data_IF_522542433823
#
_entry.id   IF_522542433823
#
_cell.length_a   1.000
_cell.length_b   1.000
_cell.length_c   1.000
_cell.angle_alpha   90.00
_cell.angle_beta   90.00
_cell.angle_gamma   90.00
#
_symmetry.space_group_name_H-M   'P 1'
#
loop_
_entity.id
_entity.type
_entity.pdbx_description
1 polymer ?
#
# COMPACT_ATOMS: atom_id res chain seq x y z
N UNK A 1 11.16 8.25 9.72
CA UNK A 1 9.62 7.36 9.55
C UNK A 1 9.06 7.12 8.35
N UNK A 2 8.74 6.31 7.49
CA UNK A 2 7.62 6.17 6.36
C UNK A 2 6.15 6.04 6.72
N UNK A 3 5.42 6.97 6.54
CA UNK A 3 4.68 6.74 6.83
C UNK A 3 3.46 5.97 6.02
N UNK A 4 3.77 5.50 5.37
CA UNK A 4 3.21 4.52 4.34
C UNK A 4 3.75 3.19 4.08
N UNK A 5 3.42 2.01 3.83
CA UNK A 5 4.39 0.72 3.53
C UNK A 5 3.42 -0.29 2.77
N UNK A 6 4.06 -0.54 1.94
CA UNK A 6 3.63 -1.94 0.24
C UNK A 6 3.67 -3.21 1.15
N UNK A 7 2.16 -3.71 1.65
CA UNK A 7 2.18 -5.12 1.94
C UNK A 7 1.70 -6.03 0.60
N UNK A 8 2.52 -7.19 0.40
CA UNK A 8 2.28 -8.30 -0.49
C UNK A 8 1.51 -9.15 0.81
N UNK A 9 -0.26 -9.49 -0.49
CA UNK A 9 -1.07 -10.21 0.02
C UNK A 9 -0.94 -11.63 -0.72
N UNK A 10 -0.46 -12.25 0.30
CA UNK A 10 0.01 -13.77 -0.32
C UNK A 10 -1.23 -14.81 -0.64
N UNK A 11 -1.93 -14.53 0.30
CA UNK A 11 -2.82 -15.02 0.46
C UNK A 11 -4.28 -15.09 -0.65
N UNK A 12 -4.14 -13.85 -1.44
CA UNK A 12 -5.08 -13.34 -2.65
C UNK A 12 -5.54 -14.94 -3.42
N UNK A 13 -7.09 -15.20 -3.48
CA UNK A 13 -7.34 -16.05 -4.41
C UNK A 13 -7.19 -16.06 -5.82
N UNK A 14 -7.62 -16.93 -6.23
CA UNK A 14 -6.78 -16.73 -7.77
C UNK A 14 -7.69 -15.70 -8.76
N UNK A 15 -8.96 -15.41 -8.80
CA UNK A 15 -9.16 -14.74 -9.41
C UNK A 15 -9.21 -13.23 -8.78
N UNK A 16 -8.50 -12.77 -7.69
CA UNK A 16 -8.33 -11.18 -7.21
C UNK A 16 -6.85 -11.14 -7.77
N UNK A 17 -6.74 -9.90 -8.37
CA UNK A 17 -5.79 -9.20 -9.88
C UNK A 17 -4.95 -8.50 -8.60
N UNK A 18 -5.42 -7.77 -7.46
CA UNK A 18 -4.85 -7.25 -7.02
C UNK A 18 -3.83 -7.20 -5.39
N UNK A 19 -2.84 -7.29 -5.58
CA UNK A 19 -1.65 -8.09 -4.85
C UNK A 19 -0.74 -6.90 -3.77
N UNK A 20 -0.80 -6.06 -4.06
CA UNK A 20 0.17 -5.15 -3.60
C UNK A 20 -0.63 -3.92 -2.19
N UNK A 21 -0.83 -4.17 -1.10
CA UNK A 21 -1.69 -3.50 -0.62
C UNK A 21 -1.06 -1.91 0.06
N UNK A 22 -1.27 -0.99 -0.20
CA UNK A 22 -1.15 0.30 0.67
C UNK A 22 -1.34 0.59 1.94
N UNK A 23 -0.52 0.57 2.13
CA UNK A 23 -1.38 0.90 3.98
C UNK A 23 -0.58 2.38 4.66
N UNK A 24 -1.34 2.85 5.25
CA UNK A 24 -0.76 3.97 5.80
C UNK A 24 -0.66 3.87 7.36
N UNK A 25 0.07 4.53 8.42
CA UNK A 25 0.49 4.82 9.54
C UNK A 25 -0.74 5.73 10.08
N UNK A 26 -1.60 4.54 11.02
CA UNK A 26 -2.72 5.40 11.47
C UNK A 26 -2.41 6.24 13.04
N UNK A 27 -1.81 5.41 13.58
CA UNK A 27 -0.84 5.48 15.34
C UNK A 27 0.81 5.08 15.51
N UNK A 28 1.14 4.92 16.28
CA UNK A 28 2.38 3.79 16.31
C UNK A 28 2.85 2.84 16.09
N UNK A 29 1.74 2.14 16.58
CA UNK A 29 1.26 0.84 15.78
C UNK A 29 0.23 0.16 14.81
N UNK A 30 -0.80 0.85 14.41
CA UNK A 30 -1.86 0.75 13.71
C UNK A 30 -1.30 1.23 12.21
N UNK A 31 -1.86 0.39 10.90
CA UNK A 31 -1.53 0.54 10.22
C UNK A 31 -3.16 0.03 9.19
N UNK A 32 -3.62 0.68 8.28
CA UNK A 32 -4.99 1.35 7.81
C UNK A 32 -4.25 0.94 6.40
N UNK A 33 -5.44 -0.02 5.31
CA UNK A 33 -5.34 -0.31 4.37
C UNK A 33 -6.18 1.34 3.45
N UNK A 34 -5.07 1.65 2.80
CA UNK A 34 -5.73 2.63 1.76
C UNK A 34 -6.02 2.51 0.38
N UNK A 35 -5.12 1.61 -0.16
CA UNK A 35 -5.39 1.38 -1.45
C UNK A 35 -4.78 -0.32 -1.95
N UNK A 36 -4.92 -0.60 -3.20
CA UNK A 36 -4.62 -1.61 -3.44
C UNK A 36 -4.42 -1.31 -4.86
N UNK A 37 -2.85 -2.35 -5.14
CA UNK A 37 -2.52 -2.47 -7.01
C UNK A 37 -2.27 -3.80 -7.57
N UNK A 38 -2.18 -3.45 -8.36
CA UNK A 38 -1.67 -5.01 -9.67
C UNK A 38 -0.43 -4.95 -8.90
N UNK A 39 0.47 -3.95 -9.04
CA UNK A 39 2.21 -3.57 -9.32
C UNK A 39 2.68 -2.98 -8.40
N UNK A 40 3.65 -3.72 -8.13
CA UNK A 40 4.52 -2.74 -6.54
C UNK A 40 5.11 -1.36 -7.42
N UNK A 41 5.29 -1.34 -8.65
CA UNK A 41 5.48 -0.10 -9.28
C UNK A 41 4.51 0.95 -8.84
N UNK A 42 3.50 0.53 -8.75
CA UNK A 42 1.76 1.52 -9.12
C UNK A 42 1.93 1.49 -7.68
N UNK A 43 2.14 1.46 -6.52
CA UNK A 43 1.82 1.33 -5.63
C UNK A 43 3.25 2.34 -4.94
N UNK A 44 4.38 2.12 -5.27
CA UNK A 44 5.37 3.18 -4.96
C UNK A 44 5.02 4.27 -5.71
N UNK A 45 4.37 4.67 -6.86
CA UNK A 45 3.86 5.94 -7.58
C UNK A 45 2.95 6.68 -6.87
N UNK A 46 2.18 5.65 -6.16
CA UNK A 46 0.91 6.70 -5.58
C UNK A 46 1.29 7.08 -4.32
N UNK A 47 2.59 6.37 -3.35
CA UNK A 47 2.62 6.60 -2.31
C UNK A 47 3.68 7.78 -2.13
N UNK A 48 4.78 7.68 -3.13
CA UNK A 48 5.51 8.88 -3.93
C UNK A 48 4.70 10.39 -3.91
N UNK A 49 3.82 10.34 -4.91
CA UNK A 49 2.57 11.22 -4.92
C UNK A 49 2.27 12.15 -3.85
N UNK A 50 1.38 10.85 -3.04
CA UNK A 50 1.55 11.17 -1.71
C UNK A 50 2.18 12.17 -0.86
N UNK A 51 3.32 11.75 -0.62
CA UNK A 51 4.74 12.30 0.13
C UNK A 51 5.09 13.53 -0.46
N UNK A 52 4.23 13.88 -2.08
CA UNK A 52 5.43 14.99 -2.37
C UNK A 52 4.25 15.99 -2.17
N UNK A 53 3.13 15.99 -2.32
CA UNK A 53 1.92 16.70 -1.62
C UNK A 53 2.20 17.32 -0.23
N UNK A 54 2.60 16.45 0.52
CA UNK A 54 2.61 16.87 1.70
C UNK A 54 3.30 17.88 2.51
#
# INVERSE_FOLDING_TARGET
MKKYRIKEWKDAPAVVTHIWIVQKRKFLIFWENVNVFRKYQEAEEWIERRLKRG
#
